data_IF_966450491912
#
_entry.id   IF_966450491912
#
_cell.length_a   1.000
_cell.length_b   1.000
_cell.length_c   1.000
_cell.angle_alpha   90.00
_cell.angle_beta   90.00
_cell.angle_gamma   90.00
#
_symmetry.space_group_name_H-M   'P 1'
#
loop_
_entity.id
_entity.type
_entity.pdbx_description
1 polymer ?
#
# COMPACT_ATOMS: atom_id res chain seq x y z
N UNK A 1 -49.16 39.30 91.56
CA UNK A 1 -47.59 37.96 91.36
C UNK A 1 -46.67 38.32 92.03
N UNK A 2 -46.23 37.05 92.79
CA UNK A 2 -45.01 37.32 93.47
C UNK A 2 -43.91 37.75 92.55
N UNK A 3 -42.52 38.30 92.85
CA UNK A 3 -41.14 38.73 92.32
C UNK A 3 -41.23 37.50 91.27
N UNK A 4 -41.64 36.41 91.68
CA UNK A 4 -40.59 35.33 91.35
C UNK A 4 -41.88 33.75 90.23
N UNK A 5 -43.14 34.40 90.29
CA UNK A 5 -44.05 33.80 89.41
C UNK A 5 -43.64 34.41 87.97
N UNK A 6 -43.14 35.30 87.53
CA UNK A 6 -43.11 35.97 86.27
C UNK A 6 -41.69 35.15 85.71
N UNK A 7 -41.03 34.69 86.23
CA UNK A 7 -39.60 34.32 85.83
C UNK A 7 -39.46 33.26 84.63
N UNK A 8 -40.48 32.80 84.68
CA UNK A 8 -40.64 31.49 83.81
C UNK A 8 -41.75 31.32 82.11
N UNK A 9 -42.87 31.80 83.15
CA UNK A 9 -44.22 31.24 81.70
C UNK A 9 -43.67 32.78 80.59
N UNK A 10 -43.17 34.06 81.26
CA UNK A 10 -43.11 35.05 80.50
C UNK A 10 -41.41 35.38 80.20
N UNK A 11 -40.29 34.20 80.58
CA UNK A 11 -39.23 34.72 80.05
C UNK A 11 -38.97 34.16 78.56
N UNK A 12 -38.05 34.79 77.99
CA UNK A 12 -37.36 34.78 76.74
C UNK A 12 -36.85 33.24 76.20
N UNK A 13 -36.17 32.63 77.20
CA UNK A 13 -36.19 31.17 77.08
C UNK A 13 -37.20 30.11 77.33
N UNK A 14 -38.34 30.48 77.49
CA UNK A 14 -39.47 29.48 77.81
C UNK A 14 -39.91 29.81 76.39
N UNK A 15 -40.18 31.16 75.83
CA UNK A 15 -40.55 31.45 74.63
C UNK A 15 -39.68 31.01 73.38
N UNK A 16 -38.58 30.79 73.65
CA UNK A 16 -37.77 30.57 72.50
C UNK A 16 -37.76 29.47 72.22
N UNK A 17 -37.73 28.23 73.41
CA UNK A 17 -37.90 26.66 73.54
C UNK A 17 -39.19 26.43 72.59
N UNK A 18 -40.51 26.87 72.71
CA UNK A 18 -41.80 26.28 72.11
C UNK A 18 -41.40 26.96 70.67
N UNK A 19 -41.27 28.45 70.42
CA UNK A 19 -41.07 28.42 69.10
C UNK A 19 -40.25 27.81 68.37
N UNK A 20 -39.09 27.36 69.11
CA UNK A 20 -38.10 26.27 68.61
C UNK A 20 -38.54 24.92 67.83
N UNK A 21 -39.24 24.31 68.94
CA UNK A 21 -40.49 23.47 68.96
C UNK A 21 -41.08 23.50 68.05
N UNK A 22 -41.57 24.26 67.69
CA UNK A 22 -42.82 24.39 66.48
C UNK A 22 -41.87 24.13 65.17
N UNK A 23 -41.06 25.20 65.01
CA UNK A 23 -39.90 25.28 63.74
C UNK A 23 -39.97 23.71 63.54
N UNK A 24 -39.37 22.51 64.41
CA UNK A 24 -39.17 21.37 64.07
C UNK A 24 -40.25 20.59 63.75
N UNK A 25 -41.24 21.09 64.44
CA UNK A 25 -42.58 20.33 63.49
C UNK A 25 -43.55 20.64 62.45
N UNK A 26 -42.91 21.33 61.68
CA UNK A 26 -43.24 21.80 60.04
C UNK A 26 -42.50 21.29 59.39
N UNK A 27 -41.35 20.46 59.25
CA UNK A 27 -40.21 20.05 58.62
C UNK A 27 -41.62 18.83 57.79
N UNK A 28 -41.20 18.78 56.92
CA UNK A 28 -41.13 17.60 55.92
C UNK A 28 -40.63 16.93 55.69
N UNK A 29 -40.69 15.69 55.85
CA UNK A 29 -40.07 14.20 56.10
C UNK A 29 -39.44 13.57 54.55
N UNK A 30 -40.34 13.66 53.48
CA UNK A 30 -40.20 13.57 52.57
C UNK A 30 -39.34 13.77 51.72
N UNK A 31 -38.03 15.01 51.92
CA UNK A 31 -36.81 15.22 51.05
C UNK A 31 -35.55 15.49 51.98
N UNK A 32 -35.68 14.63 53.25
CA UNK A 32 -34.46 15.03 54.20
C UNK A 32 -34.02 14.00 54.14
N UNK A 33 -32.14 13.93 54.54
CA UNK A 33 -31.50 12.48 54.77
C UNK A 33 -32.40 11.96 55.79
N UNK A 34 -32.06 10.43 55.87
CA UNK A 34 -32.31 9.98 57.45
C UNK A 34 -31.65 10.51 58.65
N UNK A 35 -30.10 10.41 58.48
CA UNK A 35 -28.81 11.28 59.52
C UNK A 35 -29.98 12.58 59.86
N UNK A 36 -30.29 13.63 58.84
CA UNK A 36 -30.70 14.50 59.60
C UNK A 36 -32.25 14.75 60.48
N UNK A 37 -33.00 13.86 59.83
CA UNK A 37 -34.40 13.44 60.45
C UNK A 37 -33.88 12.58 62.16
N UNK A 38 -33.01 12.31 61.75
CA UNK A 38 -32.91 11.73 63.45
C UNK A 38 -32.21 12.82 64.42
N UNK A 39 -31.27 13.57 63.61
CA UNK A 39 -30.25 14.94 64.73
C UNK A 39 -31.24 15.27 65.07
N UNK A 40 -32.43 15.96 64.28
CA UNK A 40 -33.84 16.90 64.42
C UNK A 40 -34.64 16.02 65.32
N UNK A 41 -35.18 14.96 65.20
CA UNK A 41 -35.91 14.36 66.48
C UNK A 41 -35.25 14.31 67.72
N UNK A 42 -34.11 14.31 68.03
CA UNK A 42 -33.21 14.12 69.09
C UNK A 42 -33.59 15.52 69.74
N UNK A 43 -32.94 16.48 68.92
CA UNK A 43 -33.18 18.29 69.09
C UNK A 43 -34.29 18.39 69.59
N UNK A 44 -35.34 18.00 69.01
CA UNK A 44 -37.44 18.01 69.51
C UNK A 44 -36.99 17.70 70.63
N UNK A 45 -36.67 15.85 71.02
CA UNK A 45 -37.01 15.25 72.16
C UNK A 45 -36.56 15.96 73.57
N UNK A 46 -35.27 16.37 73.38
CA UNK A 46 -34.40 17.22 74.42
C UNK A 46 -35.21 18.95 74.93
N UNK A 47 -35.81 19.15 73.62
CA UNK A 47 -36.14 20.65 73.81
C UNK A 47 -37.81 20.72 74.31
N UNK A 48 -38.95 18.90 73.97
CA UNK A 48 -39.88 19.07 74.32
C UNK A 48 -39.73 18.80 76.01
N UNK A 49 -38.38 18.05 76.20
CA UNK A 49 -38.06 17.91 77.95
C UNK A 49 -38.20 19.15 78.63
N UNK A 50 -37.23 20.01 77.88
CA UNK A 50 -36.65 21.02 78.35
C UNK A 50 -38.06 21.82 78.46
N UNK A 51 -39.13 21.98 77.74
CA UNK A 51 -40.63 22.88 77.77
C UNK A 51 -41.51 21.99 79.32
N UNK A 52 -41.35 20.49 78.76
CA UNK A 52 -41.75 20.43 80.33
C UNK A 52 -41.27 20.50 81.83
N UNK A 53 -39.77 20.67 81.58
CA UNK A 53 -39.47 20.52 82.98
C UNK A 53 -39.79 22.41 83.43
N UNK A 54 -39.65 23.36 82.11
CA UNK A 54 -40.33 24.75 82.81
C UNK A 54 -41.44 24.94 83.13
N UNK A 55 -42.20 24.01 82.73
CA UNK A 55 -43.83 23.85 82.71
C UNK A 55 -43.74 23.29 84.51
N UNK A 56 -43.10 22.64 84.73
CA UNK A 56 -43.20 21.63 86.38
C UNK A 56 -41.94 22.64 87.34
N UNK A 57 -41.04 22.99 87.14
CA UNK A 57 -40.58 23.37 87.76
C UNK A 57 -40.76 24.97 89.04
N UNK A 58 -40.85 25.05 90.59
CA UNK A 58 -41.41 25.70 91.07
C UNK A 58 -40.25 27.12 90.62
N UNK A 59 -40.65 28.42 90.08
CA UNK A 59 -39.88 29.67 89.56
C UNK A 59 -39.24 30.12 91.08
N UNK A 60 -39.43 29.73 92.66
CA UNK A 60 -38.30 29.51 93.28
C UNK A 60 -36.99 29.15 93.49
N UNK A 61 -36.69 28.13 93.18
CA UNK A 61 -35.73 26.68 93.10
C UNK A 61 -34.87 27.00 91.72
N UNK A 62 -35.23 28.19 91.03
CA UNK A 62 -34.48 28.71 89.48
C UNK A 62 -33.21 29.06 89.85
N UNK A 63 -32.30 28.59 89.37
CA UNK A 63 -31.08 29.38 88.86
C UNK A 63 -31.25 30.34 87.78
N UNK A 64 -31.31 31.30 88.01
CA UNK A 64 -30.77 32.60 87.09
C UNK A 64 -30.07 32.48 85.82
N UNK A 65 -28.45 32.09 86.06
CA UNK A 65 -27.70 31.71 85.26
C UNK A 65 -27.84 30.25 84.40
N UNK A 66 -28.72 29.32 84.78
CA UNK A 66 -29.00 28.21 84.52
C UNK A 66 -30.00 28.09 83.02
N UNK A 67 -31.32 29.16 83.53
CA UNK A 67 -31.79 29.80 82.93
C UNK A 67 -31.14 30.55 81.51
N UNK A 68 -30.23 31.66 81.74
CA UNK A 68 -29.59 31.98 80.40
C UNK A 68 -28.46 31.26 79.69
N UNK A 69 -28.23 30.61 80.53
CA UNK A 69 -27.15 29.33 79.60
C UNK A 69 -27.88 28.59 78.86
N UNK A 70 -29.10 28.10 79.07
CA UNK A 70 -30.09 27.51 78.31
C UNK A 70 -30.81 28.20 77.29
N UNK A 71 -31.53 29.69 77.07
CA UNK A 71 -31.54 30.27 76.47
C UNK A 71 -30.52 30.84 75.05
N UNK A 72 -29.59 30.88 76.07
CA UNK A 72 -28.22 31.37 74.84
C UNK A 72 -28.12 29.96 73.62
N UNK A 73 -28.08 28.96 74.30
CA UNK A 73 -27.85 27.61 73.52
C UNK A 73 -29.16 27.33 72.92
N UNK A 74 -30.29 27.71 73.21
CA UNK A 74 -31.43 27.74 72.44
C UNK A 74 -31.53 28.79 71.27
N UNK A 75 -30.96 29.75 71.32
CA UNK A 75 -30.39 31.31 70.13
C UNK A 75 -29.54 30.46 69.15
N UNK A 76 -28.65 29.79 69.94
CA UNK A 76 -27.42 28.71 69.03
C UNK A 76 -28.29 27.62 68.13
N UNK A 77 -29.41 26.67 68.65
CA UNK A 77 -29.77 26.33 67.76
C UNK A 77 -30.64 26.12 66.94
N UNK A 78 -31.45 27.51 67.10
CA UNK A 78 -32.62 28.05 66.41
C UNK A 78 -31.66 28.69 65.20
N UNK A 79 -30.62 29.09 65.52
CA UNK A 79 -29.25 30.23 64.30
C UNK A 79 -28.98 28.39 63.84
N UNK A 80 -28.40 27.26 63.96
CA UNK A 80 -28.12 26.33 63.49
C UNK A 80 -29.08 25.80 62.57
N UNK A 81 -29.99 25.77 62.93
CA UNK A 81 -31.21 24.83 62.55
C UNK A 81 -31.69 26.20 61.17
N UNK A 82 -31.65 27.06 61.62
CA UNK A 82 -31.73 28.07 60.82
C UNK A 82 -31.33 28.39 59.18
N UNK A 83 -30.03 28.18 59.86
CA UNK A 83 -28.57 27.56 58.48
C UNK A 83 -29.05 26.40 57.80
N UNK A 84 -29.06 25.39 58.15
CA UNK A 84 -29.40 23.67 57.87
C UNK A 84 -30.99 23.96 56.92
N UNK A 85 -31.92 24.90 57.16
CA UNK A 85 -33.15 24.83 56.07
C UNK A 85 -32.59 25.51 55.05
N UNK A 86 -31.56 26.59 55.08
CA UNK A 86 -31.25 27.41 54.22
C UNK A 86 -30.07 26.94 53.22
N UNK A 87 -29.42 25.84 53.80
CA UNK A 87 -28.38 25.18 52.78
C UNK A 87 -28.52 23.47 52.25
N UNK A 88 -29.47 23.17 53.46
CA UNK A 88 -29.51 21.94 53.44
C UNK A 88 -28.26 21.07 53.52
N UNK A 89 -27.21 21.37 54.47
CA UNK A 89 -25.92 20.88 55.13
C UNK A 89 -26.26 20.52 56.23
N UNK A 90 -26.08 18.95 56.14
CA UNK A 90 -26.29 18.15 57.58
C UNK A 90 -25.53 18.13 58.16
N UNK A 91 -23.68 18.60 58.21
CA UNK A 91 -23.36 19.19 59.03
C UNK A 91 -23.18 20.56 60.40
N UNK A 92 -24.76 21.27 59.78
CA UNK A 92 -25.02 22.18 61.04
C UNK A 92 -25.98 21.50 61.97
N UNK A 93 -25.99 20.03 61.54
CA UNK A 93 -27.50 19.56 62.78
C UNK A 93 -27.02 18.51 63.23
N UNK A 94 -25.18 18.20 63.03
CA UNK A 94 -24.72 17.08 63.74
C UNK A 94 -24.04 17.68 65.04
N UNK A 95 -22.83 16.80 65.89
CA UNK A 95 -22.45 17.16 67.23
C UNK A 95 -21.79 18.05 67.38
N UNK A 96 -21.42 18.84 66.18
CA UNK A 96 -20.11 19.97 66.33
C UNK A 96 -20.58 21.01 66.51
N UNK A 97 -21.94 20.66 65.92
CA UNK A 97 -22.90 22.39 66.05
C UNK A 97 -23.96 22.04 66.37
N UNK A 98 -25.51 21.85 66.51
CA UNK A 98 -26.56 21.94 66.91
C UNK A 98 -27.09 20.79 67.76
N UNK A 99 -26.94 19.87 67.31
CA UNK A 99 -26.42 18.86 68.32
C UNK A 99 -25.52 18.76 69.82
N UNK A 100 -24.09 19.23 69.33
CA UNK A 100 -23.41 20.42 70.44
C UNK A 100 -24.08 20.91 71.45
N UNK A 101 -24.93 21.84 71.16
CA UNK A 101 -25.78 23.05 71.62
C UNK A 101 -27.19 22.20 72.10
N UNK A 102 -27.58 21.06 71.92
CA UNK A 102 -28.86 20.51 72.41
C UNK A 102 -27.94 19.85 73.60
N UNK A 103 -26.74 19.26 73.55
CA UNK A 103 -25.91 18.85 75.11
C UNK A 103 -25.87 19.83 75.72
N UNK A 104 -25.47 21.29 75.40
CA UNK A 104 -25.53 22.08 76.36
C UNK A 104 -26.49 22.65 77.00
N UNK A 105 -27.76 22.07 76.28
CA UNK A 105 -29.45 22.29 77.12
C UNK A 105 -29.38 21.22 77.87
N UNK A 106 -28.84 20.10 77.57
CA UNK A 106 -29.26 19.14 78.32
C UNK A 106 -28.53 18.65 79.96
N UNK A 107 -27.48 19.15 79.87
CA UNK A 107 -26.42 19.53 81.26
C UNK A 107 -26.87 20.04 82.31
N UNK A 108 -27.88 21.18 81.79
CA UNK A 108 -28.27 22.05 82.49
C UNK A 108 -30.12 21.93 82.94
N UNK A 109 -30.44 20.96 82.01
CA UNK A 109 -32.12 20.57 82.09
C UNK A 109 -31.73 19.59 83.55
N UNK A 110 -31.20 19.33 83.85
CA UNK A 110 -30.52 18.24 85.27
C UNK A 110 -31.05 19.15 86.57
N UNK A 111 -30.80 20.55 86.20
CA UNK A 111 -30.42 22.14 87.26
C UNK A 111 -31.95 22.04 87.59
N UNK A 112 -33.39 21.72 86.53
CA UNK A 112 -34.42 22.13 86.75
C UNK A 112 -34.67 20.90 87.34
N UNK A 113 -35.15 21.29 88.89
CA UNK A 113 -35.88 20.26 89.69
C UNK A 113 -37.27 20.01 89.62
N UNK A 114 -38.12 19.16 88.95
CA UNK A 114 -39.42 19.13 88.80
C UNK A 114 -40.38 18.93 89.84
N UNK A 115 -41.38 19.74 90.40
CA UNK A 115 -42.58 18.70 91.27
C UNK A 115 -42.60 18.20 90.14
N UNK A 116 -42.72 16.53 91.06
CA UNK A 116 -43.22 15.33 90.52
C UNK A 116 -44.32 15.35 90.24
N UNK A 117 -45.62 15.43 89.27
CA UNK A 117 -46.55 15.08 88.41
C UNK A 117 -46.79 13.54 87.41
N UNK A 118 -47.22 12.85 88.02
CA UNK A 118 -47.16 11.84 87.18
C UNK A 118 -47.90 11.49 85.50
N UNK A 119 -48.94 13.07 85.50
CA UNK A 119 -48.93 12.92 83.81
C UNK A 119 -48.03 13.38 83.06
N UNK A 120 -46.89 14.14 83.10
CA UNK A 120 -45.98 14.27 82.47
C UNK A 120 -45.10 13.35 81.97
N UNK A 121 -45.05 12.49 82.76
CA UNK A 121 -44.17 11.04 82.22
C UNK A 121 -45.42 10.35 81.53
N UNK A 122 -46.68 10.35 81.72
CA UNK A 122 -47.45 10.00 80.40
C UNK A 122 -47.66 10.29 78.96
N UNK A 123 -47.13 12.02 79.02
CA UNK A 123 -47.16 12.41 77.60
C UNK A 123 -45.67 11.84 77.09
N UNK A 124 -44.45 12.45 78.10
CA UNK A 124 -42.72 11.55 77.50
C UNK A 124 -43.20 10.40 76.72
N UNK A 125 -43.73 9.25 77.71
CA UNK A 125 -43.77 8.22 76.87
C UNK A 125 -44.87 7.76 75.50
N UNK A 126 -45.98 8.83 75.08
CA UNK A 126 -46.49 9.08 74.73
C UNK A 126 -45.80 9.88 73.27
N UNK A 127 -44.95 10.89 73.63
CA UNK A 127 -43.62 11.18 72.32
C UNK A 127 -43.28 9.80 71.85
N UNK A 128 -42.27 9.08 72.63
CA UNK A 128 -41.66 8.07 72.18
C UNK A 128 -42.64 7.14 71.80
N UNK A 129 -43.82 6.87 71.87
CA UNK A 129 -44.64 5.59 70.95
C UNK A 129 -44.94 6.89 69.39
N UNK A 130 -44.97 7.68 69.62
CA UNK A 130 -45.25 8.60 68.03
C UNK A 130 -43.84 8.38 67.32
N UNK A 131 -42.91 8.69 67.89
CA UNK A 131 -41.40 8.57 67.11
C UNK A 131 -41.31 6.63 66.79
N UNK A 132 -41.70 6.11 67.40
CA UNK A 132 -41.33 4.65 67.33
C UNK A 132 -42.27 4.21 66.39
N UNK A 133 -43.49 4.62 65.96
CA UNK A 133 -44.71 4.47 65.29
C UNK A 133 -43.92 5.24 63.60
N UNK A 134 -43.54 6.08 63.66
CA UNK A 134 -42.46 6.85 62.71
C UNK A 134 -41.69 6.26 62.02
N UNK A 135 -40.62 6.16 62.84
CA UNK A 135 -39.52 4.69 62.40
C UNK A 135 -40.02 3.16 61.72
N UNK A 136 -41.43 2.69 62.22
CA UNK A 136 -41.51 2.00 61.74
C UNK A 136 -42.54 1.86 60.55
N UNK A 137 -43.15 3.70 59.88
CA UNK A 137 -43.42 3.83 58.94
C UNK A 137 -42.88 3.50 57.70
N UNK A 138 -41.50 4.88 58.09
CA UNK A 138 -40.45 4.92 57.37
C UNK A 138 -39.75 3.26 56.89
N UNK A 139 -39.86 2.60 57.69
CA UNK A 139 -38.97 1.64 57.80
C UNK A 139 -40.03 0.52 56.81
N UNK A 140 -41.02 0.45 56.42
CA UNK A 140 -42.33 -0.12 55.80
C UNK A 140 -42.26 0.18 54.65
N UNK A 141 -42.07 1.70 54.22
CA UNK A 141 -42.00 2.46 53.35
C UNK A 141 -40.69 1.73 52.54
N UNK A 142 -39.42 2.13 53.00
CA UNK A 142 -38.53 1.41 52.32
C UNK A 142 -38.39 0.14 51.98
N UNK A 143 -38.84 -1.47 53.03
CA UNK A 143 -38.52 -2.48 52.83
C UNK A 143 -39.38 -2.37 51.24
N UNK A 144 -40.94 -1.58 50.91
CA UNK A 144 -41.77 -1.83 50.43
C UNK A 144 -41.04 -1.07 49.06
N UNK A 145 -40.62 -0.37 48.94
CA UNK A 145 -39.84 0.41 47.60
C UNK A 145 -38.70 -0.43 47.03
N UNK A 146 -37.73 -0.66 48.25
CA UNK A 146 -36.98 -1.96 48.07
C UNK A 146 -37.65 -3.42 47.32
N UNK A 147 -38.84 -3.85 47.48
CA UNK A 147 -39.78 -5.18 47.11
C UNK A 147 -39.84 -4.37 45.41
N UNK A 148 -40.18 -3.39 45.44
CA UNK A 148 -40.65 -3.04 43.75
C UNK A 148 -39.49 -3.01 43.16
N UNK A 149 -38.86 -2.13 43.78
CA UNK A 149 -37.42 -2.06 42.69
C UNK A 149 -36.37 -3.76 42.37
N UNK A 150 -36.47 -4.59 43.38
CA UNK A 150 -36.14 -5.91 43.59
C UNK A 150 -36.73 -6.24 41.68
N UNK A 151 -38.33 -6.39 42.15
CA UNK A 151 -39.22 -6.94 40.93
C UNK A 151 -39.16 -6.37 39.71
N UNK A 152 -38.93 -5.15 39.74
CA UNK A 152 -38.64 -4.36 38.39
C UNK A 152 -37.03 -4.88 38.18
N UNK A 153 -36.01 -4.86 38.75
CA UNK A 153 -35.33 -5.29 38.10
C UNK A 153 -34.68 -6.99 37.57
N UNK A 154 -35.65 -7.77 37.95
CA UNK A 154 -35.88 -9.37 37.83
C UNK A 154 -36.25 -9.37 36.63
N UNK A 155 -37.56 -8.45 36.17
CA UNK A 155 -38.20 -8.22 35.20
C UNK A 155 -37.29 -8.13 34.43
N UNK A 156 -36.97 -6.61 34.12
CA UNK A 156 -35.46 -6.47 32.98
C UNK A 156 -34.41 -7.47 33.43
N UNK A 157 -33.83 -7.74 34.09
CA UNK A 157 -32.53 -9.05 33.87
C UNK A 157 -33.88 -10.10 33.13
N UNK A 158 -34.83 -10.95 33.09
CA UNK A 158 -35.33 -11.72 32.60
C UNK A 158 -35.39 -11.27 30.98
N UNK A 159 -36.16 -10.14 30.45
CA UNK A 159 -35.83 -9.46 29.17
C UNK A 159 -34.78 -9.55 28.51
N UNK A 160 -33.43 -8.83 29.00
CA UNK A 160 -32.28 -9.04 28.60
C UNK A 160 -31.91 -10.07 28.67
N UNK A 161 -31.92 -11.02 29.32
CA UNK A 161 -31.16 -12.58 28.82
C UNK A 161 -32.07 -13.26 28.10
N UNK A 162 -33.67 -12.98 27.74
CA UNK A 162 -34.53 -13.48 26.81
C UNK A 162 -34.05 -12.48 25.27
N UNK A 163 -33.42 -11.45 25.44
CA UNK A 163 -33.10 -10.79 24.07
C UNK A 163 -31.55 -11.24 23.64
N UNK A 164 -30.69 -11.54 24.87
CA UNK A 164 -29.44 -12.26 24.41
C UNK A 164 -29.59 -13.27 24.13
N UNK A 165 -30.25 -14.37 24.27
CA UNK A 165 -30.70 -15.51 23.60
C UNK A 165 -31.18 -15.58 22.61
N UNK A 166 -32.14 -14.64 21.99
CA UNK A 166 -32.21 -14.60 20.72
C UNK A 166 -31.10 -14.27 19.84
N UNK A 167 -30.56 -13.18 20.42
CA UNK A 167 -29.31 -12.84 19.32
C UNK A 167 -28.44 -14.25 19.39
N UNK A 168 -28.44 -14.94 20.49
CA UNK A 168 -27.20 -15.69 20.37
C UNK A 168 -27.57 -17.08 19.23
N UNK A 169 -28.99 -17.17 19.03
CA UNK A 169 -29.75 -18.32 18.22
C UNK A 169 -29.52 -17.44 16.45
N UNK A 170 -30.08 -16.34 16.67
CA UNK A 170 -29.20 -15.75 15.19
C UNK A 170 -28.64 -15.98 14.66
N UNK A 171 -26.86 -15.37 15.66
CA UNK A 171 -25.93 -15.70 15.45
C UNK A 171 -25.45 -17.17 15.16
N UNK A 172 -26.11 -17.97 15.82
CA UNK A 172 -25.46 -19.51 15.33
C UNK A 172 -25.77 -19.77 14.26
N UNK A 173 -27.43 -19.38 13.85
CA UNK A 173 -27.81 -19.79 12.55
C UNK A 173 -26.97 -19.30 11.21
N UNK A 174 -26.09 -17.64 11.59
CA UNK A 174 -25.42 -16.96 10.73
C UNK A 174 -23.86 -18.09 10.55
N UNK A 175 -23.46 -18.40 11.42
CA UNK A 175 -22.03 -19.17 11.74
C UNK A 175 -22.49 -20.19 10.92
N UNK A 176 -23.97 -20.98 10.83
CA UNK A 176 -24.08 -22.51 10.05
C UNK A 176 -24.28 -21.82 8.65
N UNK A 177 -24.72 -20.68 8.09
CA UNK A 177 -24.88 -20.20 6.73
C UNK A 177 -23.54 -19.79 6.09
N UNK A 178 -22.51 -19.32 6.73
CA UNK A 178 -21.49 -18.63 6.48
C UNK A 178 -20.41 -20.36 6.40
N UNK A 179 -20.48 -20.88 7.57
CA UNK A 179 -19.55 -22.49 6.82
C UNK A 179 -20.58 -23.06 5.68
N UNK A 180 -21.65 -22.81 5.29
CA UNK A 180 -22.08 -23.88 3.61
C UNK A 180 -21.52 -22.49 2.87
N UNK A 181 -21.40 -21.31 2.99
CA UNK A 181 -21.07 -20.32 1.79
C UNK A 181 -19.18 -20.91 1.42
N UNK A 182 -18.61 -21.36 2.86
CA UNK A 182 -17.76 -20.92 2.83
C UNK A 182 -16.85 -22.52 1.84
N UNK A 183 -17.88 -23.72 2.36
CA UNK A 183 -17.91 -24.63 2.08
C UNK A 183 -17.95 -24.47 0.46
N UNK A 184 -19.18 -24.29 -0.15
CA UNK A 184 -19.63 -24.03 -1.73
C UNK A 184 -18.61 -23.11 -2.41
N UNK A 185 -18.12 -22.22 -1.69
CA UNK A 185 -16.80 -21.93 -2.38
C UNK A 185 -15.65 -22.68 -2.38
N UNK A 186 -15.05 -23.30 -1.70
CA UNK A 186 -14.17 -24.20 -2.27
C UNK A 186 -14.52 -25.14 -3.00
N UNK A 187 -15.38 -25.96 -2.82
CA UNK A 187 -16.02 -26.88 -4.20
C UNK A 187 -16.16 -26.00 -5.56
N UNK A 188 -16.65 -24.91 -5.49
CA UNK A 188 -16.52 -24.64 -6.73
C UNK A 188 -15.19 -24.03 -7.30
N UNK A 189 -14.06 -23.59 -6.18
CA UNK A 189 -12.21 -23.29 -6.55
C UNK A 189 -12.02 -24.53 -7.26
N UNK A 190 -12.20 -26.13 -6.47
CA UNK A 190 -11.59 -26.90 -6.87
C UNK A 190 -12.43 -27.08 -8.36
N UNK A 191 -13.18 -27.04 -8.56
CA UNK A 191 -13.86 -27.24 -9.81
C UNK A 191 -13.42 -26.30 -11.23
N UNK A 192 -13.13 -24.95 -10.30
CA UNK A 192 -12.51 -24.00 -11.49
C UNK A 192 -10.77 -24.63 -11.55
N UNK A 193 -10.27 -24.56 -11.07
CA UNK A 193 -8.90 -25.32 -10.72
C UNK A 193 -8.85 -26.63 -11.92
N UNK A 194 -9.70 -27.54 -11.74
CA UNK A 194 -9.76 -28.59 -12.36
C UNK A 194 -9.95 -28.13 -14.11
N UNK A 195 -10.99 -27.54 -14.32
CA UNK A 195 -11.65 -26.96 -15.49
C UNK A 195 -9.98 -26.08 -16.39
N UNK A 196 -9.47 -25.12 -15.90
CA UNK A 196 -7.88 -24.86 -16.09
C UNK A 196 -7.10 -25.85 -16.19
N UNK A 197 -6.58 -26.34 -15.04
CA UNK A 197 -6.04 -27.74 -15.72
C UNK A 197 -5.88 -28.42 -17.29
N UNK A 198 -7.75 -29.09 -17.10
CA UNK A 198 -8.00 -29.42 -18.41
C UNK A 198 -8.43 -28.63 -19.69
N UNK A 199 -7.92 -27.26 -19.67
CA UNK A 199 -8.04 -26.54 -20.87
C UNK A 199 -6.89 -25.88 -21.15
N UNK A 200 -5.93 -26.15 -20.34
CA UNK A 200 -4.56 -25.78 -20.63
C UNK A 200 -4.00 -26.99 -20.86
N UNK A 201 -4.05 -27.99 -20.73
CA UNK A 201 -4.02 -29.62 -21.39
C UNK A 201 -4.20 -29.55 -22.82
N UNK A 202 -5.30 -29.38 -22.80
CA UNK A 202 -6.31 -29.23 -24.14
C UNK A 202 -5.51 -28.39 -24.99
N UNK A 203 -5.15 -27.31 -24.53
CA UNK A 203 -4.49 -26.01 -25.30
C UNK A 203 -3.28 -26.39 -25.73
N UNK A 204 -2.31 -27.08 -24.97
CA UNK A 204 -1.05 -27.56 -25.03
C UNK A 204 -1.26 -28.66 -26.41
N UNK A 205 -2.09 -29.64 -26.16
CA UNK A 205 -2.24 -31.02 -26.92
C UNK A 205 -2.26 -30.38 -28.52
N UNK A 206 -3.50 -29.14 -28.73
CA UNK A 206 -3.38 -28.32 -30.18
C UNK A 206 -2.40 -27.50 -30.36
N UNK A 207 -1.28 -27.23 -29.30
CA UNK A 207 -0.26 -26.54 -30.02
C UNK A 207 0.60 -27.73 -30.16
N UNK A 208 1.00 -28.46 -29.59
CA UNK A 208 1.80 -29.50 -29.91
C UNK A 208 1.80 -29.90 -31.35
N UNK A 209 0.20 -30.41 -31.58
CA UNK A 209 0.10 -31.00 -32.68
C UNK A 209 0.06 -30.11 -34.09
N UNK A 210 -0.13 -28.52 -33.60
CA UNK A 210 -0.44 -27.99 -34.89
C UNK A 210 1.51 -27.33 -35.18
N UNK A 211 2.87 -27.47 -33.93
CA UNK A 211 3.79 -27.44 -34.18
C UNK A 211 3.99 -28.40 -34.86
N UNK A 212 3.72 -29.84 -34.87
CA UNK A 212 4.61 -30.85 -34.99
C UNK A 212 4.17 -31.51 -36.87
N UNK A 213 2.31 -31.05 -37.17
CA UNK A 213 2.30 -30.39 -38.56
C UNK A 213 2.86 -29.41 -39.42
N UNK A 214 3.43 -28.56 -38.51
CA UNK A 214 4.20 -27.75 -39.38
C UNK A 214 5.49 -27.90 -39.73
N UNK A 215 5.92 -29.03 -38.56
CA UNK A 215 7.44 -28.82 -38.85
C UNK A 215 7.55 -30.35 -39.91
N UNK A 216 6.23 -31.26 -40.13
CA UNK A 216 6.61 -32.04 -41.26
C UNK A 216 6.16 -31.61 -42.47
N UNK A 217 5.11 -30.15 -42.64
CA UNK A 217 4.68 -29.67 -43.66
C UNK A 217 6.18 -28.72 -43.97
N UNK A 218 7.24 -28.60 -43.46
CA UNK A 218 8.52 -27.93 -43.22
C UNK A 218 9.48 -28.50 -44.13
N UNK A 219 9.65 -29.70 -43.20
CA UNK A 219 10.23 -30.98 -43.85
C UNK A 219 10.25 -31.11 -45.16
N UNK A 220 8.53 -31.14 -45.21
CA UNK A 220 8.56 -31.87 -46.93
C UNK A 220 8.81 -30.83 -47.89
N UNK A 221 8.85 -29.30 -47.94
CA UNK A 221 8.91 -28.54 -48.18
C UNK A 221 10.41 -28.49 -48.56
N UNK A 222 11.04 -28.17 -47.44
CA UNK A 222 12.25 -28.40 -48.14
C UNK A 222 13.00 -29.58 -48.76
N UNK A 223 12.66 -30.46 -48.32
CA UNK A 223 12.64 -31.96 -49.28
C UNK A 223 12.54 -31.79 -50.59
N UNK A 224 11.16 -31.29 -50.76
CA UNK A 224 10.95 -31.14 -52.38
C UNK A 224 11.61 -30.06 -53.05
N UNK A 225 11.94 -28.56 -52.41
CA UNK A 225 12.97 -27.94 -52.60
C UNK A 225 13.73 -27.96 -52.92
N UNK A 226 15.05 -28.76 -52.10
CA UNK A 226 16.05 -29.33 -52.36
C UNK A 226 16.31 -30.40 -53.58
N UNK A 227 15.36 -31.26 -53.59
CA UNK A 227 15.36 -32.40 -54.85
C UNK A 227 15.00 -31.46 -56.00
N UNK A 228 14.02 -30.44 -56.13
CA UNK A 228 14.39 -29.49 -57.58
C UNK A 228 15.66 -29.03 -57.89
N UNK A 229 16.59 -28.39 -56.87
CA UNK A 229 17.55 -27.56 -57.17
C UNK A 229 18.77 -28.32 -57.36
N UNK A 230 18.43 -29.77 -56.83
CA UNK A 230 19.44 -30.74 -57.17
C UNK A 230 19.55 -31.19 -58.85
N UNK A 231 17.86 -31.27 -58.99
CA UNK A 231 18.07 -31.70 -60.28
C UNK A 231 18.40 -30.60 -61.49
N UNK A 232 17.76 -29.07 -61.09
CA UNK A 232 18.45 -27.82 -61.45
C UNK A 232 20.17 -28.05 -61.76
N UNK A 233 20.51 -28.58 -60.25
CA UNK A 233 21.81 -28.18 -60.72
C UNK A 233 22.42 -29.34 -61.89
N UNK A 234 22.06 -30.71 -61.63
CA UNK A 234 22.36 -31.48 -62.61
C UNK A 234 22.44 -31.13 -64.16
N UNK A 235 21.14 -30.72 -64.27
CA UNK A 235 20.96 -30.27 -65.45
C UNK A 235 21.88 -28.88 -66.28
N UNK A 236 22.48 -28.00 -65.00
CA UNK A 236 23.30 -26.89 -65.19
C UNK A 236 24.39 -27.30 -65.61
N UNK A 237 25.31 -28.86 -64.53
CA UNK A 237 26.29 -29.33 -64.84
C UNK A 237 26.60 -30.00 -66.23
N UNK A 238 25.67 -30.73 -66.36
CA UNK A 238 25.15 -31.29 -68.13
C UNK A 238 25.16 -30.22 -68.95
N UNK A 239 24.72 -28.87 -68.78
CA UNK A 239 24.44 -28.27 -70.26
C UNK A 239 26.01 -27.34 -69.88
N UNK A 240 26.95 -26.76 -68.90
CA UNK A 240 28.23 -26.57 -69.04
C UNK A 240 29.06 -27.60 -69.68
N UNK A 241 29.06 -28.89 -68.97
CA UNK A 241 29.78 -29.73 -69.64
C UNK A 241 29.76 -30.13 -71.03
N UNK A 242 28.55 -30.11 -71.68
CA UNK A 242 28.39 -29.70 -73.00
C UNK A 242 29.22 -28.54 -73.43
N UNK A 243 28.60 -27.58 -73.36
CA UNK A 243 29.26 -26.52 -73.98
C UNK A 243 30.95 -26.44 -73.30
N UNK A 244 31.47 -26.91 -72.94
CA UNK A 244 32.75 -27.59 -72.04
C UNK A 244 33.37 -28.00 -73.41
N UNK A 245 32.86 -29.33 -73.75
CA UNK A 245 33.30 -30.09 -74.78
C UNK A 245 33.23 -29.69 -76.11
N UNK A 246 32.15 -28.91 -76.28
CA UNK A 246 31.68 -27.71 -77.61
C UNK A 246 32.71 -26.65 -78.18
N UNK A 247 33.59 -26.10 -76.67
CA UNK A 247 33.87 -25.02 -76.62
C UNK A 247 35.64 -25.90 -76.76
N UNK A 248 36.15 -26.96 -75.97
CA UNK A 248 37.12 -27.83 -76.57
C UNK A 248 37.06 -28.14 -77.73
N UNK A 249 36.66 -28.40 -78.63
CA UNK A 249 36.03 -28.92 -80.16
C UNK A 249 36.28 -28.09 -80.64
N UNK A 250 35.61 -26.53 -80.17
CA UNK A 250 35.87 -25.12 -80.93
C UNK A 250 37.73 -24.90 -81.16
N UNK A 251 37.87 -25.12 -79.48
CA UNK A 251 39.76 -25.11 -78.92
C UNK A 251 40.60 -25.70 -79.83
N UNK A 252 40.36 -26.63 -80.42
CA UNK A 252 41.10 -27.74 -81.08
C UNK A 252 40.96 -27.45 -82.59
N UNK A 253 39.81 -27.06 -83.17
CA UNK A 253 39.47 -26.40 -84.56
C UNK A 253 40.10 -25.24 -84.72
N UNK A 254 40.13 -24.12 -83.91
CA UNK A 254 41.11 -22.92 -83.60
C UNK A 254 42.36 -23.22 -83.44
N UNK A 255 42.83 -24.32 -82.70
CA UNK A 255 44.27 -24.87 -82.37
C UNK A 255 45.09 -25.15 -84.12
N UNK A 256 43.65 -26.28 -84.26
CA UNK A 256 44.19 -25.87 -85.96
C UNK A 256 44.67 -25.44 -87.08
N UNK A 257 43.03 -24.07 -86.69
CA UNK A 257 43.57 -22.66 -87.62
C UNK A 257 44.60 -21.94 -86.83
N UNK A 258 45.27 -22.31 -86.03
CA UNK A 258 46.32 -21.59 -85.69
C UNK A 258 47.35 -22.50 -85.83
N UNK A 259 47.68 -23.43 -86.23
CA UNK A 259 48.41 -24.33 -86.86
C UNK A 259 48.63 -23.97 -88.10
N UNK A 260 47.71 -23.57 -89.05
CA UNK A 260 47.55 -23.04 -90.11
C UNK A 260 47.79 -21.72 -90.47
N UNK A 261 47.68 -20.79 -89.28
CA UNK A 261 47.56 -19.59 -89.54
C UNK A 261 48.98 -19.17 -88.76
N UNK A 262 49.51 -20.28 -87.93
CA UNK A 262 51.23 -20.22 -87.74
C UNK A 262 51.75 -20.18 -88.79
N UNK A 263 51.48 -20.95 -89.74
CA UNK A 263 52.13 -21.56 -90.68
C UNK A 263 52.53 -20.20 -91.87
N UNK A 264 51.19 -19.16 -91.20
CA UNK A 264 50.73 -18.01 -92.40
C UNK A 264 51.26 -16.69 -91.57
N UNK A 265 51.33 -16.71 -90.51
CA UNK A 265 51.47 -14.98 -89.97
C UNK A 265 52.34 -15.42 -88.75
N UNK A 266 53.38 -15.47 -88.61
CA UNK A 266 54.28 -15.22 -87.33
C UNK A 266 54.69 -14.08 -87.19
N UNK A 267 54.21 -13.16 -85.87
CA UNK A 267 54.52 -11.86 -85.60
C UNK A 267 53.40 -11.25 -84.76
N UNK A 268 53.16 -10.48 -83.78
CA UNK A 268 52.32 -9.70 -83.50
C UNK A 268 51.03 -9.54 -82.62
N UNK A 269 50.69 -9.92 -82.08
CA UNK A 269 49.50 -9.90 -81.24
C UNK A 269 49.20 -9.98 -79.75
N UNK A 270 50.49 -10.19 -78.77
CA UNK A 270 50.56 -10.75 -77.88
C UNK A 270 50.79 -9.44 -76.69
N UNK A 271 50.68 -8.20 -76.74
CA UNK A 271 50.68 -6.84 -75.87
C UNK A 271 49.39 -6.45 -76.00
N UNK A 272 48.63 -7.02 -76.52
CA UNK A 272 47.26 -5.89 -76.25
C UNK A 272 46.32 -6.67 -75.01
N UNK A 273 46.49 -7.97 -74.81
CA UNK A 273 45.17 -8.05 -73.72
C UNK A 273 45.39 -7.99 -72.25
N UNK A 274 46.71 -7.80 -72.08
CA UNK A 274 47.14 -7.34 -70.67
C UNK A 274 46.66 -6.08 -69.96
N UNK A 275 46.28 -5.11 -71.18
CA UNK A 275 45.62 -3.43 -70.91
C UNK A 275 44.29 -3.88 -70.81
N UNK A 276 43.87 -4.65 -70.85
CA UNK A 276 42.20 -4.96 -71.20
C UNK A 276 41.60 -5.58 -69.59
N UNK A 277 42.45 -6.28 -69.24
CA UNK A 277 41.97 -6.86 -68.06
C UNK A 277 41.88 -5.85 -66.88
N UNK A 278 42.76 -4.68 -66.70
CA UNK A 278 42.98 -3.78 -65.92
C UNK A 278 41.45 -2.48 -65.85
N UNK A 279 41.12 -2.78 -66.98
CA UNK A 279 40.11 -1.76 -66.99
C UNK A 279 38.81 -1.92 -66.37
N UNK A 280 38.70 -3.33 -66.45
CA UNK A 280 37.33 -4.43 -66.33
C UNK A 280 37.28 -4.59 -64.67
N UNK A 281 38.41 -3.97 -63.80
CA UNK A 281 38.15 -3.85 -62.29
C UNK A 281 38.16 -2.40 -62.02
N UNK A 282 38.42 -1.65 -63.31
CA UNK A 282 37.99 -0.58 -62.55
C UNK A 282 36.78 0.06 -62.63
N UNK A 283 35.59 -0.53 -63.36
CA UNK A 283 34.37 -0.41 -63.80
C UNK A 283 33.66 -1.16 -62.49
N UNK A 284 34.29 -2.09 -62.26
CA UNK A 284 33.43 -2.86 -60.99
C UNK A 284 33.62 -2.10 -59.88
N UNK A 285 34.80 -1.09 -59.22
CA UNK A 285 35.64 -0.74 -58.63
C UNK A 285 34.62 0.65 -58.38
N UNK A 286 34.09 1.42 -59.26
CA UNK A 286 33.33 2.32 -59.40
C UNK A 286 31.88 2.27 -59.34
N UNK A 287 31.27 0.94 -60.04
CA UNK A 287 30.08 0.76 -59.57
C UNK A 287 29.65 0.68 -57.76
N UNK A 288 30.84 0.05 -57.24
CA UNK A 288 30.38 -0.30 -55.24
C UNK A 288 30.57 1.37 -55.10
N UNK A 289 31.27 2.31 -55.67
CA UNK A 289 31.55 3.71 -55.16
C UNK A 289 30.25 4.16 -55.38
N UNK A 290 29.30 4.43 -56.16
CA UNK A 290 28.25 4.77 -56.49
C UNK A 290 26.57 4.43 -55.99
N UNK A 291 26.84 3.20 -55.53
CA UNK A 291 25.72 2.11 -54.24
C UNK A 291 26.28 3.13 -53.25
N UNK A 292 27.29 3.02 -52.38
CA UNK A 292 27.57 3.06 -51.27
C UNK A 292 27.43 5.01 -51.06
N UNK A 293 27.67 5.68 -52.06
CA UNK A 293 26.99 7.07 -51.66
C UNK A 293 25.68 6.98 -51.90
N UNK A 294 24.76 6.54 -52.72
CA UNK A 294 23.37 6.60 -52.84
C UNK A 294 22.98 5.96 -51.31
N UNK A 295 23.69 5.03 -50.59
CA UNK A 295 23.08 4.50 -49.58
C UNK A 295 23.07 5.83 -48.53
N UNK A 296 24.48 6.50 -48.07
CA UNK A 296 24.50 7.43 -47.53
C UNK A 296 23.55 8.86 -47.70
N UNK A 297 23.32 9.63 -48.65
CA UNK A 297 22.74 10.11 -49.53
C UNK A 297 21.05 9.36 -48.83
N UNK A 298 20.48 9.03 -48.80
CA UNK A 298 19.13 7.83 -48.38
C UNK A 298 19.30 8.10 -46.68
N UNK A 299 20.36 7.86 -46.01
CA UNK A 299 20.18 8.28 -44.60
C UNK A 299 20.01 9.50 -43.60
N UNK A 300 20.94 10.32 -44.94
CA UNK A 300 20.69 11.90 -44.74
C UNK A 300 19.38 12.14 -45.07
N UNK A 301 19.11 11.86 -46.19
CA UNK A 301 17.65 12.09 -46.57
C UNK A 301 16.77 12.06 -45.54
N UNK A 302 16.70 10.79 -45.17
CA UNK A 302 15.35 10.08 -44.27
C UNK A 302 15.55 10.93 -42.61
N UNK A 303 16.87 11.28 -42.41
CA UNK A 303 17.19 12.10 -41.06
C UNK A 303 16.73 13.31 -40.63
N UNK A 304 16.50 14.09 -42.17
CA UNK A 304 16.15 15.62 -42.05
C UNK A 304 14.74 15.37 -42.39
N UNK A 305 13.58 14.23 -42.90
CA UNK A 305 12.69 13.81 -42.89
C UNK A 305 12.01 14.24 -41.65
N UNK A 306 12.83 12.94 -40.52
CA UNK A 306 12.14 12.71 -39.11
C UNK A 306 12.34 13.86 -38.72
N UNK A 307 13.68 14.84 -38.93
CA UNK A 307 13.67 16.32 -37.90
C UNK A 307 12.46 17.05 -38.53
N UNK A 308 12.15 16.98 -39.73
CA UNK A 308 11.13 18.08 -40.24
C UNK A 308 9.33 17.81 -39.73
N UNK A 309 9.47 16.08 -39.49
CA UNK A 309 8.20 15.63 -39.08
C UNK A 309 8.07 15.96 -37.64
N UNK A 310 9.08 15.96 -36.71
CA UNK A 310 9.27 16.08 -35.17
C UNK A 310 9.11 17.84 -34.90
N UNK A 311 9.21 18.65 -36.03
CA UNK A 311 8.76 19.55 -35.29
C UNK A 311 7.56 19.97 -35.62
N UNK A 312 7.02 19.72 -36.92
CA UNK A 312 5.80 20.13 -37.21
C UNK A 312 4.76 19.13 -36.33
N UNK A 313 4.72 18.27 -35.55
CA UNK A 313 3.48 17.28 -35.19
C UNK A 313 3.59 17.96 -33.11
N UNK A 314 4.84 18.74 -32.72
CA UNK A 314 5.11 18.85 -31.45
C UNK A 314 4.69 17.70 -30.61
N UNK A 315 4.25 16.04 -30.52
CA UNK A 315 4.51 15.22 -29.81
C UNK A 315 5.68 14.34 -29.90
N UNK A 316 6.65 14.29 -29.46
CA UNK A 316 7.85 13.31 -29.64
C UNK A 316 7.66 12.05 -28.65
N UNK A 317 7.22 11.37 -29.75
CA UNK A 317 7.89 9.58 -29.66
C UNK A 317 8.88 9.47 -29.86
N UNK A 318 9.53 8.58 -28.53
CA UNK A 318 10.78 7.99 -28.60
C UNK A 318 11.02 6.79 -29.33
N UNK A 319 9.74 6.22 -29.73
CA UNK A 319 9.97 5.09 -30.75
C UNK A 319 10.67 5.74 -31.79
N UNK A 320 10.62 7.04 -32.35
CA UNK A 320 11.29 7.40 -33.35
C UNK A 320 12.97 7.68 -33.78
N UNK A 321 13.09 7.44 -32.51
CA UNK A 321 14.40 8.11 -32.34
C UNK A 321 15.18 6.29 -32.22
N UNK A 322 14.37 5.61 -31.73
CA UNK A 322 15.21 3.86 -31.33
C UNK A 322 15.08 3.44 -32.92
N UNK A 323 13.88 3.72 -34.08
CA UNK A 323 13.96 3.64 -34.91
C UNK A 323 15.28 4.13 -35.95
N UNK A 324 15.30 5.56 -35.69
CA UNK A 324 16.85 6.25 -36.49
C UNK A 324 17.34 5.41 -36.14
N UNK A 325 18.18 4.87 -34.82
CA UNK A 325 18.95 4.35 -34.24
C UNK A 325 19.70 3.29 -35.32
N UNK A 326 18.69 2.34 -35.53
CA UNK A 326 18.59 0.80 -36.07
C UNK A 326 18.76 1.28 -36.98
N UNK A 327 18.12 2.48 -38.23
CA UNK A 327 18.37 2.45 -39.39
C UNK A 327 20.14 2.92 -39.40
N UNK A 328 19.89 3.82 -39.03
CA UNK A 328 21.98 4.06 -38.51
C UNK A 328 22.72 3.46 -38.59
N UNK A 329 22.89 2.14 -37.68
CA UNK A 329 23.37 1.14 -37.67
C UNK A 329 23.63 0.07 -38.62
N UNK A 330 22.30 -0.28 -39.45
CA UNK A 330 21.97 -1.35 -40.55
C UNK A 330 22.75 0.05 -41.43
N UNK A 331 22.34 0.87 -42.26
CA UNK A 331 23.07 1.67 -42.94
C UNK A 331 24.44 1.53 -42.78
N UNK A 332 24.89 2.06 -41.40
CA UNK A 332 26.54 1.96 -41.60
C UNK A 332 27.28 0.55 -41.51
N UNK A 333 26.60 -0.53 -41.06
CA UNK A 333 27.04 -1.76 -41.75
C UNK A 333 27.33 -2.23 -43.11
N UNK A 334 26.44 -1.97 -43.71
CA UNK A 334 26.31 -2.13 -45.22
C UNK A 334 27.09 -1.06 -45.78
N UNK A 335 27.02 0.13 -45.36
CA UNK A 335 28.32 1.26 -46.57
C UNK A 335 29.58 0.86 -45.59
N UNK A 336 29.93 0.21 -44.30
CA UNK A 336 31.48 0.11 -44.27
C UNK A 336 31.55 -1.57 -44.89
N UNK A 337 30.90 -2.57 -45.04
CA UNK A 337 30.92 -3.76 -46.08
C UNK A 337 31.26 -3.10 -47.61
N UNK A 338 30.78 -2.16 -47.97
CA UNK A 338 30.75 -1.61 -49.37
C UNK A 338 32.49 -0.75 -49.62
N UNK A 339 32.38 0.02 -48.53
CA UNK A 339 33.82 0.34 -48.40
C UNK A 339 34.94 -0.32 -48.43
N UNK A 340 34.73 -1.68 -47.76
CA UNK A 340 35.72 -2.41 -47.78
C UNK A 340 36.28 -3.46 -48.62
N UNK A 341 35.29 -3.59 -49.44
CA UNK A 341 35.13 -4.15 -50.60
C UNK A 341 35.67 -3.58 -51.45
N UNK A 342 35.41 -2.36 -52.07
CA UNK A 342 35.57 -1.22 -52.99
C UNK A 342 37.27 -1.22 -53.08
N UNK A 343 37.59 -1.15 -51.25
CA UNK A 343 39.34 -1.03 -51.13
C UNK A 343 40.46 -2.02 -51.70
N UNK A 344 39.65 -3.55 -51.34
CA UNK A 344 40.20 -4.78 -52.06
C UNK A 344 40.14 -4.75 -52.95
N UNK A 345 39.47 -4.62 -54.36
CA UNK A 345 39.67 -4.45 -55.26
C UNK A 345 40.53 -3.20 -56.25
N UNK A 346 40.57 -2.16 -54.72
CA UNK A 346 41.89 -1.23 -55.26
C UNK A 346 42.94 -1.67 -55.08
N UNK A 347 43.18 -2.74 -53.98
CA UNK A 347 44.78 -3.45 -53.83
C UNK A 347 44.92 -4.44 -54.84
N UNK A 348 44.54 -5.40 -55.44
CA UNK A 348 44.18 -5.85 -56.30
C UNK A 348 44.57 -4.90 -57.86
N UNK A 349 43.88 -3.94 -58.07
CA UNK A 349 44.35 -2.97 -59.34
C UNK A 349 45.45 -2.65 -59.37
N UNK A 350 46.13 -2.67 -58.18
CA UNK A 350 47.86 -1.35 -58.20
C UNK A 350 48.28 -2.56 -57.93
N UNK A 351 48.10 -3.77 -57.45
CA UNK A 351 49.14 -4.93 -57.68
C UNK A 351 49.22 -5.02 -59.44
N UNK A 352 48.49 -5.23 -60.13
CA UNK A 352 48.33 -5.89 -61.56
C UNK A 352 48.96 -4.07 -62.27
N UNK A 353 48.68 -3.20 -61.87
CA UNK A 353 49.37 -1.79 -62.73
C UNK A 353 50.92 -1.91 -62.46
N UNK A 354 51.19 -2.53 -61.08
CA UNK A 354 52.76 -2.93 -60.64
C UNK A 354 53.69 -3.22 -61.36
N UNK A 355 52.95 -4.82 -61.98
CA UNK A 355 53.12 -5.82 -62.52
C UNK A 355 54.18 -5.86 -63.88
N UNK A 356 52.30 -4.92 -64.40
CA UNK A 356 52.40 -4.53 -65.48
C UNK A 356 53.07 -3.27 -65.78
N UNK A 357 53.58 -2.46 -65.06
CA UNK A 357 54.55 -1.51 -65.38
C UNK A 357 55.86 -2.10 -65.12
N UNK A 358 56.11 -3.05 -64.23
CA UNK A 358 57.35 -3.66 -64.14
C UNK A 358 58.03 -4.42 -65.55
N UNK A 359 56.58 -5.45 -66.36
CA UNK A 359 57.29 -6.30 -67.50
C UNK A 359 57.64 -5.19 -68.91
N UNK A 360 56.91 -3.77 -68.29
CA UNK A 360 56.55 -3.15 -70.04
C UNK A 360 58.33 -2.14 -69.16
N UNK A 361 59.08 -2.23 -68.28
CA UNK A 361 60.25 -1.57 -67.95
C UNK A 361 61.17 -2.71 -68.21
N UNK A 362 60.88 -4.18 -68.27
CA UNK A 362 61.73 -5.12 -68.28
C UNK A 362 62.06 -4.85 -70.04
N UNK A 363 61.38 -4.55 -70.70
CA UNK A 363 61.10 -4.57 -72.59
C UNK A 363 62.88 -3.96 -72.96
N UNK A 364 62.91 -2.95 -72.01
CA UNK A 364 64.44 -2.35 -73.04
C UNK A 364 65.62 -3.29 -72.77
N UNK A 365 65.41 -3.58 -71.67
CA UNK A 365 66.73 -4.60 -71.05
C UNK A 365 67.01 -5.86 -71.83
N UNK A 366 65.65 -6.38 -72.08
CA UNK A 366 65.43 -8.00 -72.69
C UNK A 366 65.67 -7.49 -74.26
N UNK A 367 65.21 -6.33 -74.90
CA UNK A 367 66.18 -6.08 -76.39
C UNK A 367 67.67 -6.01 -76.68
N UNK A 368 68.25 -5.36 -75.30
CA UNK A 368 69.72 -4.96 -75.30
C UNK A 368 70.33 -6.76 -74.89
N UNK A 369 69.93 -7.80 -75.02
CA UNK A 369 70.77 -8.90 -74.63
C UNK A 369 70.80 -9.65 -75.45
N UNK A 370 70.02 -9.04 -76.92
CA UNK A 370 69.60 -10.26 -77.95
C UNK A 370 70.71 -10.98 -77.94
N UNK A 371 71.98 -10.68 -78.26
CA UNK A 371 73.00 -12.13 -77.86
C UNK A 371 73.35 -13.34 -77.00
N UNK A 372 73.01 -12.90 -76.04
CA UNK A 372 73.52 -14.24 -74.93
C UNK A 372 72.17 -14.57 -74.06
N UNK A 373 71.57 -15.90 -74.49
CA UNK A 373 70.55 -16.34 -74.23
C UNK A 373 70.61 -17.18 -72.63
N UNK A 374 71.80 -16.93 -72.23
CA UNK A 374 71.90 -17.86 -70.69
C UNK A 374 71.19 -16.56 -69.76
N UNK A 375 72.17 -15.55 -70.05
CA UNK A 375 71.81 -14.19 -69.42
C UNK A 375 70.24 -13.76 -69.17
N UNK A 376 69.74 -13.69 -70.51
CA UNK A 376 67.89 -13.83 -70.96
C UNK A 376 67.38 -14.30 -70.12
N UNK A 377 67.59 -15.84 -69.64
CA UNK A 377 66.75 -16.73 -69.15
C UNK A 377 67.14 -16.20 -67.49
N UNK A 378 67.83 -16.03 -66.91
CA UNK A 378 68.85 -16.14 -65.70
C UNK A 378 68.20 -14.53 -65.46
N UNK A 379 67.22 -13.81 -65.95
CA UNK A 379 67.39 -12.26 -65.51
C UNK A 379 65.45 -12.81 -65.54
N UNK A 380 65.14 -13.05 -66.73
CA UNK A 380 63.80 -13.59 -66.75
C UNK A 380 62.90 -14.93 -65.38
N UNK A 381 63.86 -16.17 -65.03
CA UNK A 381 63.72 -16.41 -63.78
C UNK A 381 63.65 -15.68 -62.76
N UNK A 382 64.70 -14.72 -62.49
CA UNK A 382 64.67 -13.76 -61.34
C UNK A 382 63.71 -12.68 -60.98
N UNK A 383 63.59 -12.59 -62.32
CA UNK A 383 62.27 -11.52 -62.19
C UNK A 383 60.99 -11.82 -61.97
N UNK A 384 61.11 -13.41 -62.60
CA UNK A 384 59.30 -14.31 -62.50
C UNK A 384 59.76 -14.68 -60.30
N UNK A 385 60.98 -15.11 -60.25
CA UNK A 385 61.04 -15.24 -58.87
C UNK A 385 60.40 -13.94 -57.90
N UNK A 386 61.16 -13.13 -58.28
CA UNK A 386 60.70 -11.37 -57.34
C UNK A 386 59.40 -10.98 -57.72
N UNK A 387 58.59 -11.49 -58.95
CA UNK A 387 57.01 -11.40 -59.12
C UNK A 387 56.39 -12.23 -58.12
N UNK A 388 56.04 -13.12 -58.65
CA UNK A 388 55.70 -14.08 -57.77
C UNK A 388 55.55 -14.51 -56.34
N UNK A 389 56.99 -14.72 -55.41
CA UNK A 389 57.26 -14.44 -54.89
C UNK A 389 56.66 -13.73 -53.36
N UNK A 390 57.00 -12.07 -53.65
CA UNK A 390 56.01 -11.20 -53.13
C UNK A 390 54.68 -11.08 -52.92
N UNK A 391 53.77 -11.88 -54.18
CA UNK A 391 52.62 -12.03 -53.62
C UNK A 391 51.81 -12.84 -52.10
N UNK A 392 53.32 -13.46 -51.87
CA UNK A 392 52.87 -14.28 -50.56
C UNK A 392 53.12 -13.51 -49.43
N UNK A 393 53.66 -12.30 -49.23
CA UNK A 393 54.37 -11.74 -48.17
C UNK A 393 53.23 -10.52 -47.62
N UNK A 394 52.33 -10.21 -48.70
CA UNK A 394 51.16 -9.43 -48.43
C UNK A 394 50.11 -9.93 -48.03
N UNK A 395 49.46 -10.97 -47.46
CA UNK A 395 48.45 -11.74 -46.84
C UNK A 395 48.61 -11.63 -45.37
N UNK A 396 49.17 -10.35 -44.95
CA UNK A 396 48.62 -10.43 -43.52
C UNK A 396 47.63 -9.07 -43.11
#
# INVERSE_FOLDING_TARGET
MSKWEDRIQNSATYTAAKKLLAKFNEINSDSVSIEAIDDINRAKLVIELLVDRLDNTDNRLLSVSSIDNIGSYLSSVSSCFDNWQNTRDDMYLGISYMNGYIDGILSYITSLTPAMDIKETRKAIAGLNRSVGQYKRVATKEINNISVKGTTAEKTIDEKVNEAKKEFEALDTKVNELNKDLKDIKDSSNKISDLQQLSFTKSENVRNEAVNKFIEEQKRTIKETFSKKSDEADRTAADINKKLNATEAKAEDSLARIDELLNMAGDKTLIHDYSSSAKEDTEAADRWRKITMFLLFAVLGFSCWVVYEIINTKDALWQFLIARAFVMLFAGGIAGYTATQSSEHRKAQRANQRTAHQLKALKPYLLSIEGDVKLRNEIIKTVAYRIFNNEENNQV
#
